data_IF_371688462066
#
_entry.id   IF_371688462066
#
_cell.length_a   1.000
_cell.length_b   1.000
_cell.length_c   1.000
_cell.angle_alpha   90.00
_cell.angle_beta   90.00
_cell.angle_gamma   90.00
#
_symmetry.space_group_name_H-M   'P 1'
#
loop_
_entity.id
_entity.type
_entity.pdbx_description
1 polymer ?
#
# COMPACT_ATOMS: atom_id res chain seq x y z
N UNK A 1 -44.12 1.58 0.05
CA UNK A 1 -43.55 0.44 -0.17
C UNK A 1 -42.76 0.94 -1.42
N UNK A 2 -42.80 1.96 -1.52
CA UNK A 2 -41.98 3.11 -2.96
C UNK A 2 -41.07 3.26 -2.61
N UNK A 3 -40.33 3.31 -1.52
CA UNK A 3 -39.17 3.78 -1.04
C UNK A 3 -37.73 2.78 -1.86
N UNK A 4 -38.10 1.69 -1.80
CA UNK A 4 -37.15 0.42 -2.16
C UNK A 4 -37.00 0.64 -3.64
N UNK A 5 -37.62 0.89 -4.20
CA UNK A 5 -37.29 1.33 -5.49
C UNK A 5 -36.81 1.83 -6.65
N UNK A 6 -36.40 3.32 -5.46
CA UNK A 6 -35.83 4.22 -6.05
C UNK A 6 -34.50 3.90 -5.83
N UNK A 7 -34.09 3.41 -4.59
CA UNK A 7 -32.69 2.63 -4.13
C UNK A 7 -32.09 1.74 -5.22
N UNK A 8 -32.92 1.35 -5.70
CA UNK A 8 -32.23 0.02 -6.67
C UNK A 8 -31.72 0.74 -8.09
N UNK A 9 -32.67 1.66 -8.20
CA UNK A 9 -32.66 2.71 -9.56
C UNK A 9 -31.93 3.72 -9.84
N UNK A 10 -31.21 4.06 -8.55
CA UNK A 10 -29.80 4.96 -8.50
C UNK A 10 -28.27 4.16 -8.44
N UNK A 11 -28.72 2.84 -8.15
CA UNK A 11 -28.03 1.98 -8.74
C UNK A 11 -27.59 1.82 -10.50
N UNK A 12 -27.42 3.63 -11.07
CA UNK A 12 -26.70 3.44 -12.36
C UNK A 12 -25.74 3.44 -12.21
N UNK A 13 -25.00 2.10 -12.74
CA UNK A 13 -23.59 2.12 -13.13
C UNK A 13 -22.97 2.99 -13.45
N UNK A 14 -22.01 3.74 -12.73
CA UNK A 14 -21.53 4.75 -13.22
C UNK A 14 -20.05 3.63 -13.22
N UNK A 15 -20.09 3.49 -14.65
CA UNK A 15 -18.81 3.00 -15.47
C UNK A 15 -17.65 3.81 -15.72
N UNK A 16 -16.88 3.73 -15.44
CA UNK A 16 -15.65 4.53 -15.19
C UNK A 16 -14.88 4.40 -16.38
N UNK A 17 -14.73 4.84 -17.53
CA UNK A 17 -13.69 4.89 -18.44
C UNK A 17 -11.84 5.40 -17.60
N UNK A 18 -11.08 4.24 -17.87
CA UNK A 18 -9.96 5.21 -17.47
C UNK A 18 -8.87 5.81 -18.53
N UNK A 19 -8.62 6.88 -18.10
CA UNK A 19 -8.40 7.81 -19.18
C UNK A 19 -7.00 8.10 -19.35
N UNK A 20 -6.84 7.99 -17.45
CA UNK A 20 -5.55 8.14 -16.94
C UNK A 20 -5.09 7.58 -15.94
N UNK A 21 -3.94 7.33 -15.57
CA UNK A 21 -3.48 6.10 -14.42
C UNK A 21 -1.92 7.24 -13.52
N UNK A 22 -1.84 7.26 -12.45
CA UNK A 22 -0.80 7.89 -11.70
C UNK A 22 0.20 6.54 -11.12
N UNK A 23 1.05 6.68 -11.69
CA UNK A 23 1.58 4.40 -10.96
C UNK A 23 2.95 4.93 -10.10
N UNK A 24 3.30 4.87 -8.77
CA UNK A 24 4.35 5.11 -8.46
C UNK A 24 4.16 3.35 -7.56
N UNK A 25 5.45 2.93 -7.62
CA UNK A 25 5.56 0.93 -6.97
C UNK A 25 6.66 1.30 -6.73
N UNK A 26 7.01 0.38 -5.77
CA UNK A 26 8.55 -0.35 -5.62
C UNK A 26 8.70 -1.97 -6.30
N UNK A 27 7.69 -2.67 -6.05
CA UNK A 27 7.67 -3.94 -6.89
C UNK A 27 7.20 -3.78 -8.42
N UNK A 28 7.72 -3.92 -9.49
CA UNK A 28 7.64 -4.42 -10.97
C UNK A 28 7.03 -5.45 -11.16
N UNK A 29 7.38 -6.43 -10.46
CA UNK A 29 7.04 -7.77 -10.80
C UNK A 29 5.14 -7.63 -11.57
N UNK A 30 4.84 -8.31 -12.60
CA UNK A 30 3.92 -8.51 -12.90
C UNK A 30 3.33 -7.22 -13.37
N UNK A 31 3.51 -5.98 -13.06
CA UNK A 31 2.85 -4.87 -13.86
C UNK A 31 3.03 -4.65 -15.46
N UNK A 32 4.05 -4.73 -16.22
CA UNK A 32 4.31 -5.28 -17.83
C UNK A 32 3.17 -5.28 -18.18
N UNK A 33 2.12 -6.19 -18.60
CA UNK A 33 1.10 -6.67 -19.17
C UNK A 33 -0.31 -5.80 -18.64
N UNK A 34 -0.17 -5.11 -17.48
CA UNK A 34 -0.99 -4.30 -17.32
C UNK A 34 -0.73 -2.72 -18.34
N UNK A 35 0.41 -2.50 -18.16
CA UNK A 35 1.18 -1.41 -18.67
C UNK A 35 0.64 -1.21 -19.83
N UNK A 36 1.06 -2.31 -20.84
CA UNK A 36 0.81 -2.93 -22.43
C UNK A 36 -1.18 -2.54 -22.84
N UNK A 37 -1.55 -2.94 -21.49
CA UNK A 37 -3.12 -2.86 -21.91
C UNK A 37 -3.34 -1.37 -21.63
N UNK A 38 -2.79 -0.32 -20.56
CA UNK A 38 -3.26 0.56 -20.67
C UNK A 38 -2.76 1.60 -21.85
N UNK A 39 -1.99 1.09 -22.14
CA UNK A 39 -0.96 1.82 -23.66
C UNK A 39 -1.63 2.08 -24.70
N UNK A 40 -2.44 0.24 -24.81
CA UNK A 40 -3.24 0.21 -25.45
C UNK A 40 -4.54 0.90 -26.12
N UNK A 41 -5.06 0.80 -24.77
CA UNK A 41 -6.92 1.79 -24.54
C UNK A 41 -5.68 3.53 -24.52
N UNK A 42 -5.11 3.99 -25.00
CA UNK A 42 -4.27 5.44 -24.89
C UNK A 42 -4.69 5.98 -23.86
N UNK A 43 -4.43 5.37 -22.38
CA UNK A 43 -4.66 5.91 -21.20
C UNK A 43 -3.29 6.59 -21.05
N UNK A 44 -3.33 7.78 -20.33
CA UNK A 44 -2.16 8.88 -19.46
C UNK A 44 -1.50 7.98 -18.90
N UNK A 45 0.14 7.70 -18.64
CA UNK A 45 0.17 7.19 -17.57
C UNK A 45 1.07 8.30 -17.03
N UNK A 46 1.24 8.98 -15.75
CA UNK A 46 1.42 9.88 -14.96
C UNK A 46 2.83 8.70 -13.71
N UNK A 47 4.14 9.41 -13.77
CA UNK A 47 4.72 8.59 -12.80
C UNK A 47 6.08 9.18 -12.53
N UNK A 48 6.58 8.64 -11.26
CA UNK A 48 7.78 9.56 -10.94
C UNK A 48 9.12 8.25 -10.57
N UNK A 49 10.30 8.58 -10.09
CA UNK A 49 11.39 8.13 -10.13
C UNK A 49 12.06 6.93 -10.85
N UNK A 50 12.07 5.88 -9.89
CA UNK A 50 11.92 4.39 -10.60
C UNK A 50 10.85 3.50 -10.97
N UNK A 51 9.87 3.99 -11.12
CA UNK A 51 8.35 3.17 -11.64
C UNK A 51 8.46 4.12 -13.29
N UNK A 52 9.45 5.06 -13.33
CA UNK A 52 9.08 5.96 -14.60
C UNK A 52 10.19 5.47 -15.79
N UNK A 53 11.52 5.39 -14.75
CA UNK A 53 12.35 4.22 -15.79
C UNK A 53 11.76 3.27 -16.32
N UNK A 54 11.58 2.29 -15.47
CA UNK A 54 10.59 1.06 -15.90
C UNK A 54 9.92 1.09 -16.94
N UNK A 55 9.00 2.16 -16.87
CA UNK A 55 7.81 2.45 -17.88
C UNK A 55 8.73 2.68 -19.12
N UNK A 56 9.04 3.59 -19.39
CA UNK A 56 10.14 4.07 -20.75
C UNK A 56 10.95 2.99 -20.98
N UNK A 57 11.98 2.46 -20.10
CA UNK A 57 12.52 1.34 -20.28
C UNK A 57 11.46 0.24 -21.24
N UNK A 58 10.23 -0.14 -21.05
CA UNK A 58 9.28 -0.83 -21.84
C UNK A 58 9.02 -0.18 -23.31
N UNK A 59 9.47 0.74 -23.62
CA UNK A 59 9.24 1.81 -24.21
C UNK A 59 8.01 2.52 -24.81
N UNK A 60 7.30 2.79 -23.48
CA UNK A 60 5.86 3.41 -23.15
C UNK A 60 5.79 5.24 -22.75
N UNK A 61 5.37 5.32 -22.92
CA UNK A 61 5.06 6.99 -23.00
C UNK A 61 4.74 6.94 -21.74
N UNK A 62 5.75 8.07 -20.63
CA UNK A 62 5.25 8.44 -19.19
C UNK A 62 5.52 9.79 -19.16
N UNK A 63 4.26 10.37 -18.50
CA UNK A 63 4.81 11.91 -18.18
C UNK A 63 5.32 12.13 -16.56
N UNK A 64 6.52 12.15 -16.52
CA UNK A 64 6.79 12.89 -14.99
C UNK A 64 5.90 13.86 -13.72
N UNK A 65 5.76 13.28 -12.76
CA UNK A 65 4.75 13.91 -11.89
C UNK A 65 5.70 15.07 -12.02
N UNK A 66 6.70 15.34 -11.81
CA UNK A 66 7.53 16.80 -11.98
C UNK A 66 6.69 17.98 -13.00
N UNK A 67 6.72 17.49 -14.18
CA UNK A 67 5.96 18.20 -14.87
C UNK A 67 4.56 19.17 -14.78
N UNK A 68 3.61 17.61 -14.10
CA UNK A 68 2.55 17.81 -13.77
C UNK A 68 2.58 18.95 -12.45
N UNK A 69 3.02 18.99 -11.29
CA UNK A 69 3.34 19.85 -10.63
C UNK A 69 4.12 21.02 -10.21
N UNK A 70 4.85 20.94 -11.77
CA UNK A 70 6.02 22.14 -11.91
C UNK A 70 7.22 22.22 -11.18
N UNK A 71 6.97 20.94 -10.17
CA UNK A 71 8.08 21.59 -8.58
C UNK A 71 9.00 20.22 -8.56
N UNK A 72 10.46 20.39 -8.39
CA UNK A 72 10.89 19.33 -8.36
C UNK A 72 10.77 18.17 -7.10
N UNK A 73 11.79 16.68 -7.59
CA UNK A 73 11.63 16.49 -6.19
C UNK A 73 13.07 16.79 -5.60
N UNK A 74 12.12 17.15 -4.25
CA UNK A 74 13.11 17.64 -3.09
C UNK A 74 13.22 16.61 -2.19
N UNK A 75 14.52 16.81 -1.27
CA UNK A 75 14.55 16.05 0.26
C UNK A 75 14.75 14.68 0.24
N UNK A 76 15.62 14.24 -0.99
CA UNK A 76 15.97 13.24 -1.00
C UNK A 76 14.89 12.13 -1.70
N UNK A 77 14.20 12.81 -2.69
CA UNK A 77 12.59 12.13 -3.20
C UNK A 77 11.84 12.19 -2.14
N UNK A 78 11.35 12.41 -0.56
CA UNK A 78 10.40 12.30 0.53
C UNK A 78 9.65 13.28 -0.11
N UNK A 79 9.25 14.38 -0.60
CA UNK A 79 8.42 14.94 -1.53
C UNK A 79 8.42 15.05 -2.63
N UNK A 80 7.83 14.49 -3.45
CA UNK A 80 7.43 14.66 -4.88
C UNK A 80 6.30 14.45 -5.32
N UNK A 81 5.44 13.63 -4.89
CA UNK A 81 3.70 13.39 -4.83
C UNK A 81 2.78 13.88 -4.24
N UNK A 82 3.71 14.33 -2.57
CA UNK A 82 2.49 15.05 -1.71
C UNK A 82 2.65 16.66 -2.33
N UNK A 83 1.37 16.87 -3.43
CA UNK A 83 1.54 17.71 -4.36
C UNK A 83 -0.48 18.25 -4.41
N UNK A 84 -0.67 19.53 -3.94
CA UNK A 84 -1.88 19.88 -4.31
C UNK A 84 -2.90 19.08 -5.72
N UNK A 85 -2.07 19.40 -7.26
CA UNK A 85 -2.17 18.93 -7.98
C UNK A 85 -2.21 17.03 -8.49
N UNK A 86 -1.41 16.90 -7.44
CA UNK A 86 -1.71 15.49 -7.37
C UNK A 86 -2.39 14.82 -6.41
N UNK A 87 -3.12 15.24 -5.35
CA UNK A 87 -4.04 15.03 -4.68
C UNK A 87 -5.34 15.78 -5.27
N UNK A 88 -5.53 16.59 -5.85
CA UNK A 88 -6.71 17.15 -6.68
C UNK A 88 -7.22 16.34 -7.43
N UNK A 89 -5.81 15.52 -8.54
CA UNK A 89 -6.64 14.58 -9.42
C UNK A 89 -7.43 13.80 -8.86
N UNK A 90 -6.52 12.91 -7.55
CA UNK A 90 -7.01 11.84 -6.80
C UNK A 90 -8.17 12.28 -6.45
N UNK A 91 -8.41 13.19 -5.59
CA UNK A 91 -9.95 13.54 -4.69
C UNK A 91 -10.87 14.33 -5.28
N UNK A 92 -10.74 14.74 -6.50
CA UNK A 92 -11.67 15.85 -7.19
C UNK A 92 -13.04 14.95 -7.29
N UNK A 93 -14.17 15.34 -7.31
CA UNK A 93 -15.41 14.85 -7.03
C UNK A 93 -16.05 15.14 -8.10
N UNK A 94 -16.19 14.25 -9.30
CA UNK A 94 -16.56 14.63 -10.84
C UNK A 94 -18.10 15.22 -11.31
N UNK A 95 -19.20 14.59 -10.29
CA UNK A 95 -20.14 14.90 -10.06
C UNK A 95 -20.25 16.44 -9.31
N UNK A 96 -19.23 17.09 -8.75
CA UNK A 96 -19.48 18.30 -8.28
C UNK A 96 -19.01 19.66 -9.05
N UNK A 97 -19.88 20.70 -9.50
CA UNK A 97 -19.25 21.48 -10.70
C UNK A 97 -18.21 22.20 -9.85
N UNK A 98 -17.93 22.86 -8.69
CA UNK A 98 -16.72 23.46 -7.94
C UNK A 98 -15.60 22.77 -7.96
N UNK A 99 -15.72 21.72 -7.78
CA UNK A 99 -14.72 20.75 -7.87
C UNK A 99 -13.74 20.55 -9.28
N UNK A 100 -14.62 20.38 -10.12
CA UNK A 100 -14.57 20.89 -11.88
C UNK A 100 -13.74 22.11 -11.98
N UNK A 101 -15.10 22.90 -11.47
CA UNK A 101 -14.66 24.25 -11.96
C UNK A 101 -12.56 24.70 -11.31
N UNK A 102 -12.51 24.28 -10.06
CA UNK A 102 -11.43 24.52 -9.14
C UNK A 102 -10.39 23.70 -10.23
N UNK A 103 -10.61 22.52 -10.31
CA UNK A 103 -9.55 21.95 -11.19
C UNK A 103 -8.79 22.12 -13.07
N UNK A 104 -10.11 22.83 -13.29
CA UNK A 104 -9.64 23.77 -14.36
C UNK A 104 -8.92 25.18 -14.05
N UNK A 105 -9.09 25.98 -13.07
CA UNK A 105 -8.39 26.71 -12.79
C UNK A 105 -6.72 26.70 -12.59
N UNK A 106 -7.08 25.96 -11.57
CA UNK A 106 -5.76 25.21 -11.08
C UNK A 106 -4.78 24.03 -12.07
N UNK A 107 -5.29 23.80 -13.29
CA UNK A 107 -4.79 22.91 -13.89
C UNK A 107 -4.52 21.84 -13.67
N UNK A 108 -5.48 21.47 -12.84
CA UNK A 108 -5.40 19.77 -11.99
C UNK A 108 -5.88 18.40 -12.93
N UNK A 109 -4.86 17.59 -13.65
CA UNK A 109 -5.06 16.80 -14.35
C UNK A 109 -6.23 15.59 -13.36
N UNK A 110 -6.70 15.19 -14.44
CA UNK A 110 -7.97 14.33 -13.82
C UNK A 110 -6.99 12.81 -13.49
N UNK A 111 -7.10 12.19 -12.12
CA UNK A 111 -6.55 10.76 -12.36
C UNK A 111 -7.72 9.45 -12.28
N UNK A 112 -7.66 8.75 -13.21
CA UNK A 112 -9.41 7.54 -13.43
C UNK A 112 -8.74 6.46 -12.41
N UNK A 113 -6.94 6.32 -12.55
CA UNK A 113 -6.45 4.91 -11.99
C UNK A 113 -5.31 5.34 -11.12
N UNK A 114 -5.30 4.97 -9.72
CA UNK A 114 -3.88 5.02 -9.24
C UNK A 114 -3.09 3.43 -8.71
N UNK A 115 -1.87 3.45 -9.20
CA UNK A 115 -1.27 1.97 -9.01
C UNK A 115 0.05 2.38 -7.89
N UNK A 116 0.06 2.33 -6.40
CA UNK A 116 0.93 2.70 -5.58
C UNK A 116 1.03 1.45 -4.62
N UNK A 117 2.10 0.74 -4.56
CA UNK A 117 2.65 0.03 -3.32
C UNK A 117 3.15 0.61 -2.40
N UNK A 118 3.58 -0.22 -1.61
CA UNK A 118 3.93 0.55 -0.04
C UNK A 118 5.86 0.19 -0.39
N UNK A 119 6.82 0.68 0.96
CA UNK A 119 7.72 0.54 0.89
C UNK A 119 8.34 -0.51 1.54
N UNK A 120 9.02 -1.34 1.72
CA UNK A 120 9.43 -2.88 2.13
C UNK A 120 9.66 -3.03 3.67
N UNK A 121 8.83 -2.28 4.55
CA UNK A 121 9.14 -1.66 5.97
C UNK A 121 9.44 -3.27 6.32
N UNK A 122 8.74 -4.52 6.47
CA UNK A 122 8.39 -5.38 7.17
C UNK A 122 9.42 -6.48 7.10
N UNK A 123 10.41 -6.06 5.37
CA UNK A 123 11.46 -7.40 5.18
C UNK A 123 12.24 -6.11 4.92
N UNK A 124 12.32 -5.15 5.47
CA UNK A 124 13.36 -4.56 6.14
C UNK A 124 13.67 -4.49 7.54
N UNK A 125 12.86 -4.63 8.65
CA UNK A 125 13.05 -4.67 9.85
C UNK A 125 13.53 -6.73 10.20
N UNK A 126 13.44 -7.25 8.67
CA UNK A 126 13.40 -8.20 9.18
C UNK A 126 15.15 -8.73 8.85
N UNK A 127 15.54 -7.95 8.45
CA UNK A 127 17.01 -8.07 7.19
C UNK A 127 17.93 -7.11 8.11
N UNK A 128 17.92 -6.10 8.81
CA UNK A 128 18.50 -5.19 9.33
C UNK A 128 18.19 -4.72 10.86
N UNK A 129 18.61 -4.01 12.22
CA UNK A 129 18.86 -3.77 12.93
C UNK A 129 18.90 -2.00 13.34
N UNK A 130 19.61 -1.66 11.96
CA UNK A 130 19.95 -0.26 11.66
C UNK A 130 18.85 0.95 11.89
N UNK A 131 18.51 1.51 12.86
CA UNK A 131 17.18 2.09 12.95
C UNK A 131 16.76 3.00 11.89
N UNK A 132 18.40 3.72 11.39
CA UNK A 132 18.03 4.80 10.65
C UNK A 132 17.64 3.80 9.37
N UNK A 133 18.10 3.03 8.69
CA UNK A 133 17.68 2.47 7.45
C UNK A 133 16.35 2.06 7.97
N UNK A 134 15.82 1.14 8.85
CA UNK A 134 14.38 1.04 9.11
C UNK A 134 13.13 2.23 8.75
N UNK A 135 13.39 3.36 9.31
CA UNK A 135 13.12 4.70 9.50
C UNK A 135 13.17 5.43 8.50
N UNK A 136 14.01 5.02 7.29
CA UNK A 136 13.62 5.63 6.24
C UNK A 136 12.89 4.81 5.35
N UNK A 137 12.97 3.79 5.63
CA UNK A 137 11.44 2.92 4.35
C UNK A 137 9.88 3.15 4.97
N UNK A 138 9.90 3.85 6.21
CA UNK A 138 8.32 4.73 6.30
C UNK A 138 8.09 5.43 5.20
N UNK A 139 6.87 4.89 4.52
CA UNK A 139 6.45 5.44 3.43
C UNK A 139 5.36 5.97 3.74
N UNK A 140 5.27 7.82 3.61
CA UNK A 140 4.72 8.97 4.13
C UNK A 140 3.78 8.97 2.50
N UNK A 141 4.20 9.03 1.26
CA UNK A 141 3.65 9.01 0.12
C UNK A 141 2.50 8.53 -0.30
N UNK A 142 2.76 7.00 -0.30
CA UNK A 142 1.98 6.14 -0.94
C UNK A 142 1.20 5.67 0.14
N UNK A 143 1.12 5.69 1.52
CA UNK A 143 -0.22 5.63 2.25
C UNK A 143 -1.33 6.57 1.90
N UNK A 144 0.06 7.73 2.07
CA UNK A 144 -1.75 8.94 1.79
C UNK A 144 -2.40 8.83 0.05
N UNK A 145 -1.41 8.35 -0.73
CA UNK A 145 -2.19 8.21 -1.60
C UNK A 145 -3.30 7.15 -2.20
N UNK A 146 -2.65 6.19 -1.62
CA UNK A 146 -3.78 5.11 -1.50
C UNK A 146 -4.82 5.23 -0.64
N UNK A 147 -4.82 5.98 0.20
CA UNK A 147 -5.86 6.56 1.65
C UNK A 147 -7.07 7.58 0.43
N UNK A 148 -6.62 8.79 -0.28
CA UNK A 148 -7.20 9.48 -0.68
C UNK A 148 -7.42 9.20 -2.07
N UNK A 149 -7.30 8.08 -2.82
CA UNK A 149 -7.49 6.81 -3.80
C UNK A 149 -8.88 6.07 -3.30
N UNK A 150 -8.22 5.36 -2.93
CA UNK A 150 -9.44 4.24 -1.60
C UNK A 150 -10.93 5.33 -1.66
N UNK A 151 -10.84 6.46 -0.89
CA UNK A 151 -11.66 7.37 -0.38
C UNK A 151 -12.99 7.83 -1.49
N UNK A 152 -12.17 8.12 -2.83
CA UNK A 152 -12.90 8.44 -3.31
C UNK A 152 -12.99 7.52 -5.19
N UNK A 153 -13.15 6.60 -4.37
CA UNK A 153 -13.64 5.37 -5.10
C UNK A 153 -15.02 5.12 -6.35
N UNK A 154 -15.84 6.13 -5.94
CA UNK A 154 -16.43 6.69 -6.60
C UNK A 154 -16.25 7.07 -7.89
N UNK A 155 -14.94 7.94 -8.24
CA UNK A 155 -14.80 8.94 -9.04
C UNK A 155 -13.42 7.89 -9.87
N UNK A 156 -12.55 6.97 -8.98
CA UNK A 156 -10.84 6.46 -9.57
C UNK A 156 -11.19 5.41 -9.08
N UNK A 157 -10.40 4.11 -9.88
CA UNK A 157 -9.68 2.93 -9.36
C UNK A 157 -8.79 3.01 -8.85
N UNK A 158 -8.32 2.31 -7.44
CA UNK A 158 -7.03 2.17 -7.01
C UNK A 158 -6.34 0.45 -6.68
N UNK A 159 -4.98 0.41 -6.94
CA UNK A 159 -4.58 -0.45 -6.47
C UNK A 159 -3.53 -0.37 -5.61
N UNK A 160 -2.83 -1.48 -4.61
CA UNK A 160 -2.29 -0.70 -3.44
C UNK A 160 -1.67 -2.42 -3.37
N UNK A 161 -1.67 -3.78 -4.02
CA UNK A 161 -0.86 -4.56 -4.19
C UNK A 161 -0.96 -4.89 -5.72
N UNK A 162 0.68 -5.94 -5.84
CA UNK A 162 0.78 -6.57 -7.15
C UNK A 162 0.11 -7.53 -7.35
N UNK A 163 -0.91 -8.18 -6.63
CA UNK A 163 -1.47 -9.22 -6.35
C UNK A 163 -2.65 -8.88 -7.54
N UNK A 164 -3.03 -8.19 -7.56
CA UNK A 164 -4.53 -7.16 -7.88
C UNK A 164 -4.35 -6.61 -9.55
N UNK A 165 -2.91 -6.95 -9.83
CA UNK A 165 -2.58 -6.49 -11.60
C UNK A 165 -3.38 -7.46 -12.34
N UNK A 166 -2.91 -9.01 -12.59
CA UNK A 166 -4.01 -9.23 -13.49
C UNK A 166 -5.02 -9.33 -13.12
N UNK A 167 -6.37 -8.79 -12.42
CA UNK A 167 -7.34 -8.85 -11.87
C UNK A 167 -8.09 -7.69 -12.73
N UNK A 168 -7.51 -6.37 -12.79
CA UNK A 168 -7.43 -5.30 -13.31
C UNK A 168 -7.09 -4.98 -14.76
N UNK A 169 -6.39 -6.23 -15.35
CA UNK A 169 -6.28 -5.84 -16.60
C UNK A 169 -7.23 -6.93 -17.13
N UNK A 170 -7.51 -8.13 -16.68
CA UNK A 170 -8.92 -8.93 -17.15
C UNK A 170 -9.63 -7.56 -17.36
N UNK A 171 -10.43 -7.23 -16.46
CA UNK A 171 -11.28 -6.18 -16.45
C UNK A 171 -11.35 -5.06 -17.11
N UNK A 172 -10.09 -4.51 -17.55
CA UNK A 172 -9.42 -3.84 -18.69
C UNK A 172 -9.75 -3.96 -19.94
N UNK A 173 -9.67 -5.43 -20.03
CA UNK A 173 -9.35 -5.93 -21.09
C UNK A 173 -10.95 -6.20 -21.46
N UNK A 174 -11.85 -7.08 -20.65
CA UNK A 174 -12.79 -7.36 -21.02
C UNK A 174 -14.18 -6.55 -21.09
N UNK A 175 -14.15 -5.40 -20.56
CA UNK A 175 -14.77 -4.08 -20.28
C UNK A 175 -14.56 -2.91 -21.21
N UNK A 176 -13.30 -2.79 -22.35
CA UNK A 176 -13.00 -2.10 -22.87
C UNK A 176 -12.31 -0.56 -22.33
N UNK A 177 -11.52 -0.77 -20.59
CA UNK A 177 -10.98 -0.01 -20.58
C UNK A 177 -12.10 0.88 -19.29
N UNK A 178 -12.74 -0.09 -18.88
CA UNK A 178 -13.70 0.83 -17.80
C UNK A 178 -14.26 -0.23 -16.81
N UNK A 179 -13.80 0.26 -15.72
CA UNK A 179 -14.56 -0.45 -14.48
C UNK A 179 -16.06 -0.19 -13.67
N UNK A 180 -16.60 -1.48 -13.37
CA UNK A 180 -17.43 -0.86 -12.70
C UNK A 180 -17.89 -0.13 -11.08
N UNK A 181 -18.52 0.23 -10.81
CA UNK A 181 -18.86 0.46 -9.15
C UNK A 181 -18.63 -0.31 -7.83
N UNK A 182 -18.85 -1.56 -8.26
CA UNK A 182 -18.78 -2.33 -7.46
C UNK A 182 -17.04 -2.92 -7.19
N UNK A 183 -16.78 -3.15 -8.40
CA UNK A 183 -15.15 -3.25 -8.66
C UNK A 183 -14.34 -2.42 -7.68
N UNK A 184 -14.47 -1.12 -8.09
CA UNK A 184 -13.79 0.07 -7.66
C UNK A 184 -13.80 -0.49 -6.25
N UNK A 185 -15.23 -0.37 -5.24
CA UNK A 185 -15.21 -0.60 -4.28
C UNK A 185 -14.21 -1.67 -3.59
N UNK A 186 -14.74 -2.78 -4.11
CA UNK A 186 -14.00 -3.70 -3.35
C UNK A 186 -12.49 -3.45 -3.99
N UNK A 187 -11.37 -2.78 -4.49
CA UNK A 187 -9.93 -2.65 -4.38
C UNK A 187 -10.18 -1.34 -3.33
N UNK A 188 -10.65 -0.47 -3.24
CA UNK A 188 -10.43 0.12 -2.15
C UNK A 188 -10.43 -0.33 -0.71
N UNK A 189 -11.86 -1.43 -0.76
CA UNK A 189 -11.20 -2.14 0.80
C UNK A 189 -10.14 -3.33 1.11
N UNK A 190 -9.73 -3.54 -0.40
CA UNK A 190 -8.43 -4.38 -0.28
C UNK A 190 -7.36 -2.91 0.02
N UNK A 191 -7.35 -2.12 -0.47
CA UNK A 191 -6.83 -0.98 -0.45
C UNK A 191 -6.34 -0.22 1.06
N UNK A 192 -7.11 0.28 1.81
CA UNK A 192 -7.64 -0.08 3.15
C UNK A 192 -6.70 -1.16 4.04
N UNK A 193 -6.97 -2.33 3.52
CA UNK A 193 -6.86 -3.21 4.55
C UNK A 193 -5.14 -3.23 3.98
N UNK A 194 -4.54 -2.84 3.04
CA UNK A 194 -3.05 -2.69 2.61
C UNK A 194 -2.22 -1.67 3.53
N UNK A 195 -2.69 -0.76 3.71
CA UNK A 195 -2.83 0.14 4.61
C UNK A 195 -2.35 0.15 6.29
N UNK A 196 -3.66 -0.55 6.66
CA UNK A 196 -3.97 -0.91 7.79
C UNK A 196 -2.84 -1.89 8.35
N UNK A 197 -2.43 -2.97 7.45
CA UNK A 197 -1.76 -3.94 7.83
C UNK A 197 -0.30 -2.85 7.99
N UNK A 198 0.35 -2.31 6.66
CA UNK A 198 1.41 -1.08 7.16
C UNK A 198 1.62 -0.72 8.20
N UNK A 199 0.63 0.30 8.80
CA UNK A 199 0.49 1.16 9.82
C UNK A 199 0.79 -0.01 11.19
N UNK A 200 0.07 -1.31 11.16
CA UNK A 200 0.16 -1.63 12.14
C UNK A 200 1.44 -2.86 12.13
N UNK A 201 2.23 -2.70 11.09
CA UNK A 201 3.55 -3.12 11.48
C UNK A 201 4.65 -2.26 12.01
N UNK A 202 4.68 -0.83 11.46
CA UNK A 202 4.91 0.26 12.14
C UNK A 202 4.54 0.68 13.53
N UNK A 203 3.81 0.38 13.76
CA UNK A 203 2.89 0.55 15.00
C UNK A 203 3.98 -0.62 16.14
N UNK A 204 3.68 -1.21 16.01
CA UNK A 204 4.52 -2.48 16.46
C UNK A 204 5.77 -2.36 16.58
N UNK A 205 6.59 -1.79 15.54
CA UNK A 205 8.15 -1.52 15.77
C UNK A 205 8.09 -0.04 16.88
N UNK A 206 7.55 0.34 16.51
CA UNK A 206 7.77 1.66 17.57
C UNK A 206 7.36 1.43 19.30
N UNK A 207 6.39 0.42 19.46
CA UNK A 207 5.94 -0.30 20.40
C UNK A 207 6.40 -1.20 21.14
N UNK A 208 7.67 -2.16 20.58
CA UNK A 208 7.92 -2.92 20.74
C UNK A 208 9.49 -2.53 21.82
N UNK A 209 8.90 -2.70 23.27
CA UNK A 209 9.72 -3.46 24.16
C UNK A 209 10.98 -3.89 24.00
N UNK A 210 11.83 -3.43 24.76
CA UNK A 210 13.38 -3.66 24.79
C UNK A 210 13.55 -4.04 26.14
N UNK A 211 13.63 -5.65 26.22
CA UNK A 211 13.92 -6.02 27.67
C UNK A 211 14.84 -6.38 27.23
N UNK A 212 15.94 -6.60 28.03
CA UNK A 212 17.72 -6.75 28.12
C UNK A 212 17.55 -8.04 29.15
N UNK A 213 18.35 -8.69 28.06
CA UNK A 213 18.38 -9.99 28.74
C UNK A 213 19.68 -10.74 29.64
N UNK A 214 19.45 -11.86 30.33
CA UNK A 214 20.41 -11.71 31.57
C UNK A 214 21.61 -11.86 30.40
N UNK A 215 21.84 -12.42 29.23
CA UNK A 215 23.01 -12.73 28.76
C UNK A 215 22.43 -13.34 27.15
N UNK A 216 23.72 -13.40 26.36
CA UNK A 216 22.93 -13.40 24.83
C UNK A 216 23.48 -15.58 24.93
N UNK A 217 23.79 -16.27 23.71
CA UNK A 217 24.35 -17.30 23.64
C UNK A 217 25.45 -17.94 24.27
N UNK A 218 26.24 -17.17 24.88
CA UNK A 218 27.26 -17.22 25.74
C UNK A 218 27.07 -16.20 27.15
N UNK A 219 27.55 -16.30 28.18
CA UNK A 219 27.50 -15.51 29.14
C UNK A 219 28.64 -14.24 29.63
N UNK A 220 29.12 -13.97 28.52
CA UNK A 220 29.56 -12.42 27.87
C UNK A 220 28.84 -11.88 27.12
N UNK A 221 27.95 -12.33 26.58
CA UNK A 221 27.67 -11.53 25.31
C UNK A 221 26.09 -10.66 26.21
N UNK A 222 26.05 -9.60 25.59
CA UNK A 222 24.90 -8.78 25.50
C UNK A 222 23.66 -9.02 25.23
N UNK A 223 22.58 -9.27 25.02
CA UNK A 223 21.27 -9.93 24.38
C UNK A 223 20.21 -9.10 24.82
N UNK A 224 19.44 -8.97 23.77
CA UNK A 224 18.20 -7.97 23.74
C UNK A 224 16.81 -8.58 23.27
N UNK A 225 15.82 -8.66 23.36
CA UNK A 225 14.56 -9.38 23.36
C UNK A 225 13.85 -7.89 22.69
N UNK A 226 13.48 -7.64 21.24
CA UNK A 226 12.46 -6.78 21.14
C UNK A 226 11.26 -7.41 20.92
N UNK A 227 10.14 -7.10 21.57
CA UNK A 227 8.95 -7.66 21.22
C UNK A 227 7.90 -7.58 22.68
N UNK A 228 6.70 -7.37 22.82
CA UNK A 228 6.09 -7.80 23.92
C UNK A 228 6.03 -9.33 24.28
N UNK A 229 6.72 -9.31 25.08
CA UNK A 229 7.22 -11.09 26.06
C UNK A 229 6.24 -11.39 27.22
N UNK A 230 5.37 -10.00 27.32
CA UNK A 230 4.14 -10.19 28.42
C UNK A 230 3.49 -10.65 27.48
N UNK A 231 3.18 -10.48 26.81
CA UNK A 231 1.53 -10.87 26.01
C UNK A 231 2.32 -12.73 25.12
N UNK A 232 3.27 -13.35 25.50
CA UNK A 232 3.58 -14.32 25.11
C UNK A 232 3.10 -15.19 26.38
N UNK A 233 4.16 -15.05 27.11
CA UNK A 233 3.62 -15.68 28.62
C UNK A 233 4.36 -14.87 29.70
N UNK A 234 3.71 -15.42 30.92
CA UNK A 234 4.13 -14.78 31.99
C UNK A 234 5.24 -15.73 33.04
N UNK A 235 5.87 -14.78 33.67
CA UNK A 235 7.13 -15.34 34.27
C UNK A 235 6.35 -15.60 35.77
N UNK A 236 6.16 -16.47 36.15
CA UNK A 236 5.78 -16.70 37.31
C UNK A 236 6.86 -16.84 38.40
N UNK A 237 7.93 -17.35 38.22
CA UNK A 237 9.17 -17.43 39.05
C UNK A 237 10.43 -17.46 38.16
N UNK A 238 11.73 -17.54 39.33
CA UNK A 238 12.69 -17.92 38.72
C UNK A 238 13.64 -16.28 38.13
N UNK A 239 15.20 -16.85 37.77
CA UNK A 239 16.03 -15.40 37.36
C UNK A 239 15.48 -14.53 36.03
N UNK A 240 15.72 -13.62 35.96
CA UNK A 240 15.93 -12.73 34.50
C UNK A 240 16.09 -14.02 33.33
N UNK A 241 15.20 -14.02 32.63
CA UNK A 241 15.75 -14.73 31.11
C UNK A 241 17.17 -13.97 30.39
N UNK A 242 17.35 -15.66 29.86
CA UNK A 242 18.42 -15.58 28.82
C UNK A 242 18.26 -15.62 27.61
N UNK A 243 18.72 -15.22 26.03
CA UNK A 243 18.68 -15.69 25.22
C UNK A 243 18.34 -17.96 25.07
N UNK A 244 19.32 -18.38 25.92
CA UNK A 244 19.15 -19.86 25.57
C UNK A 244 17.74 -20.05 26.31
N UNK A 245 16.92 -19.62 27.32
CA UNK A 245 16.10 -19.77 28.06
C UNK A 245 14.98 -19.37 26.92
N UNK A 246 14.72 -18.20 26.21
CA UNK A 246 14.18 -17.91 25.20
C UNK A 246 13.69 -18.99 23.39
N UNK A 247 14.87 -19.51 23.24
CA UNK A 247 15.07 -20.57 22.46
C UNK A 247 14.17 -22.07 22.59
N UNK A 248 14.61 -22.15 24.16
CA UNK A 248 13.64 -23.14 25.02
C UNK A 248 12.25 -23.04 24.48
N UNK A 249 11.97 -22.03 25.58
CA UNK A 249 10.70 -21.75 25.08
C UNK A 249 10.22 -21.76 23.57
N UNK A 250 11.11 -21.07 22.67
CA UNK A 250 10.05 -21.11 21.18
C UNK A 250 10.07 -22.58 20.62
N UNK A 251 10.98 -23.10 20.91
CA UNK A 251 10.96 -25.15 20.45
C UNK A 251 9.83 -25.38 21.54
N UNK A 252 9.44 -24.81 22.74
CA UNK A 252 8.43 -25.66 23.13
C UNK A 252 7.24 -25.27 22.61
N UNK A 253 6.58 -24.39 22.69
CA UNK A 253 5.67 -23.31 21.38
C UNK A 253 5.24 -23.99 20.26
N UNK A 254 6.58 -24.48 19.25
CA UNK A 254 6.60 -25.08 18.12
C UNK A 254 6.35 -26.05 18.25
N UNK A 255 6.29 -27.16 19.41
CA UNK A 255 6.15 -28.61 19.63
C UNK A 255 4.54 -28.35 20.12
N UNK A 256 4.39 -27.81 21.03
CA UNK A 256 2.99 -27.90 21.80
C UNK A 256 2.07 -27.83 20.23
N UNK A 257 2.60 -26.85 19.11
CA UNK A 257 1.55 -26.29 18.11
C UNK A 257 1.28 -27.24 17.15
N UNK A 258 2.28 -28.15 16.73
CA UNK A 258 2.23 -29.66 16.12
C UNK A 258 1.60 -30.74 16.56
N UNK A 259 1.41 -30.69 18.27
CA UNK A 259 0.33 -31.77 18.74
C UNK A 259 -1.25 -31.24 18.57
N UNK A 260 -1.16 -29.95 18.89
CA UNK A 260 -2.67 -29.14 18.74
C UNK A 260 -3.10 -29.59 17.26
N UNK A 261 -2.00 -29.34 16.08
CA UNK A 261 -2.34 -29.96 14.70
C UNK A 261 -2.86 -31.52 14.27
N UNK A 262 -2.39 -32.68 15.33
CA UNK A 262 -2.55 -33.42 15.26
C UNK A 262 -3.76 -33.98 15.90
N UNK A 263 -4.53 -33.61 16.60
CA UNK A 263 -5.71 -34.58 17.26
C UNK A 263 -6.58 -34.11 16.54
N UNK A 264 -7.77 -35.27 16.27
CA UNK A 264 -8.44 -35.46 16.01
C UNK A 264 -9.96 -34.67 16.35
N UNK A 265 -10.50 -33.91 16.11
CA UNK A 265 -11.40 -33.59 16.43
C UNK A 265 -12.75 -34.31 16.99
#
# INVERSE_FOLDING_TARGET
VNNWYNFAAQIIIMDLKIQSALISVFYKDGLEPLLHTLNQQGVKIYSTGGTRTFIEGLGLPCIPVEEVTNYPSILGGRVKTLHPKIFGGILGRRDEQQDLDEMQTYEIPMIDLVIVDLYPFEETIAQTNEEKLIIEKIDIGGPSMIRAAAKNFSHLTVLADKKDYSALNEILIAQNGTTALTQRRSFAAKAFEVVRHYDTVIANYFNAETKVLRYGENPHQEARFTGQLDLIFEQLNGKELSYNNLVDVDAALQLIAEFQKNQPL
#
